data_IF_390360570361
#
_entry.id   IF_390360570361
#
_cell.length_a   1.000
_cell.length_b   1.000
_cell.length_c   1.000
_cell.angle_alpha   90.00
_cell.angle_beta   90.00
_cell.angle_gamma   90.00
#
_symmetry.space_group_name_H-M   'P 1'
#
loop_
_entity.id
_entity.type
_entity.pdbx_description
1 polymer ?
#
# COMPACT_ATOMS: atom_id res chain seq x y z
N UNK A 1 15.51 2.78 5.68
CA UNK A 1 14.65 1.75 7.31
C UNK A 1 15.80 0.66 6.96
N UNK A 2 16.81 0.23 8.01
CA UNK A 2 18.03 -0.49 7.76
C UNK A 2 17.21 -1.69 8.74
N UNK A 3 16.94 -3.01 7.81
CA UNK A 3 16.55 -4.01 8.16
C UNK A 3 17.92 -5.32 8.59
N UNK A 4 18.08 -5.62 9.78
CA UNK A 4 19.50 -6.46 10.12
C UNK A 4 18.46 -7.90 10.09
N UNK A 5 19.23 -8.91 9.41
CA UNK A 5 18.93 -10.25 9.64
C UNK A 5 19.76 -11.09 10.93
N UNK A 6 18.22 -11.55 11.65
CA UNK A 6 18.66 -11.96 13.31
C UNK A 6 18.84 -13.81 13.01
N UNK A 7 18.30 -14.23 12.03
CA UNK A 7 17.83 -15.36 11.68
C UNK A 7 17.44 -15.76 10.41
N UNK A 8 17.74 -17.09 9.98
CA UNK A 8 17.28 -17.35 8.45
C UNK A 8 18.11 -17.03 7.33
N UNK A 9 17.33 -16.87 6.04
CA UNK A 9 17.84 -16.28 4.95
C UNK A 9 17.69 -15.04 4.32
N UNK A 10 18.94 -14.29 4.16
CA UNK A 10 18.70 -12.43 3.65
C UNK A 10 18.01 -12.62 2.35
N UNK A 11 16.37 -12.86 2.68
CA UNK A 11 14.95 -12.84 1.36
C UNK A 11 14.72 -11.88 1.86
N UNK A 12 14.27 -10.80 1.86
CA UNK A 12 13.66 -9.93 1.87
C UNK A 12 12.11 -9.76 1.57
N UNK A 13 12.00 -10.40 0.07
CA UNK A 13 10.84 -10.52 -0.91
C UNK A 13 10.24 -11.08 0.20
N UNK A 14 8.79 -10.32 0.05
CA UNK A 14 7.40 -11.23 0.60
C UNK A 14 6.15 -10.79 0.03
N UNK A 15 5.17 -11.24 0.13
CA UNK A 15 4.26 -11.08 -0.49
C UNK A 15 3.22 -11.50 1.17
N UNK A 16 1.98 -10.16 0.74
CA UNK A 16 1.05 -9.91 2.05
C UNK A 16 -0.09 -9.57 1.37
N UNK A 17 -1.39 -10.09 1.89
CA UNK A 17 -2.52 -10.45 1.82
C UNK A 17 -3.45 -9.34 2.72
N UNK A 18 -4.03 -8.25 2.30
CA UNK A 18 -4.99 -7.50 3.03
C UNK A 18 -6.02 -7.00 1.80
N UNK A 19 -7.09 -7.35 2.65
CA UNK A 19 -8.67 -6.96 2.11
C UNK A 19 -9.14 -7.30 0.82
N UNK A 20 -8.65 -8.42 0.35
CA UNK A 20 -8.38 -9.76 -0.45
C UNK A 20 -8.03 -8.95 -1.98
N UNK A 21 -6.48 -8.47 -1.53
CA UNK A 21 -5.39 -7.53 -2.35
C UNK A 21 -4.09 -8.04 -2.02
N UNK A 22 -3.38 -8.53 -2.91
CA UNK A 22 -2.13 -9.25 -2.99
C UNK A 22 -1.33 -8.37 -3.28
N UNK A 23 -0.04 -7.86 -2.02
CA UNK A 23 0.83 -6.90 -2.14
C UNK A 23 2.76 -7.73 -2.17
N UNK A 24 3.07 -7.12 -3.58
CA UNK A 24 4.53 -7.81 -3.33
C UNK A 24 5.31 -6.79 -3.11
N UNK A 25 6.23 -6.96 -1.60
CA UNK A 25 7.30 -5.89 -1.37
C UNK A 25 8.30 -6.67 -1.05
N UNK A 26 9.40 -5.93 -0.80
CA UNK A 26 10.49 -6.07 -0.41
C UNK A 26 11.42 -5.25 0.87
N UNK A 27 11.16 -5.96 2.27
CA UNK A 27 11.11 -4.92 3.49
C UNK A 27 12.37 -4.49 3.86
N UNK A 28 13.41 -4.33 2.62
CA UNK A 28 14.47 -3.44 2.38
C UNK A 28 14.86 -2.25 1.96
N UNK A 29 13.53 -2.33 0.89
CA UNK A 29 13.72 -1.18 -0.26
C UNK A 29 11.80 -0.44 0.03
N UNK A 30 11.10 -0.92 0.88
CA UNK A 30 9.67 0.08 1.03
C UNK A 30 9.65 -0.64 2.19
N UNK A 31 8.65 0.73 2.84
CA UNK A 31 8.11 0.84 4.17
C UNK A 31 6.59 -0.19 4.04
N UNK A 32 6.19 -1.01 5.12
CA UNK A 32 4.96 -1.73 5.03
C UNK A 32 4.60 -1.73 6.63
N UNK A 33 3.25 -1.53 7.42
CA UNK A 33 2.68 -1.71 8.47
C UNK A 33 1.70 -2.13 8.27
N UNK A 34 1.58 -3.83 8.40
CA UNK A 34 0.35 -4.58 8.44
C UNK A 34 -0.86 -4.04 9.38
N UNK A 35 -0.60 -3.31 10.76
CA UNK A 35 -1.36 -2.96 11.68
C UNK A 35 -2.21 -1.88 11.01
N UNK A 36 -1.60 -1.02 10.23
CA UNK A 36 -2.47 0.11 9.30
C UNK A 36 -3.56 -0.10 8.88
N UNK A 37 -4.20 -1.73 8.49
CA UNK A 37 -5.38 -2.62 7.70
C UNK A 37 -6.71 -1.65 7.80
N UNK A 38 -6.74 -1.22 9.31
CA UNK A 38 -8.06 -0.86 9.37
C UNK A 38 -8.20 0.78 9.24
N UNK A 39 -6.95 1.36 9.03
CA UNK A 39 -6.44 3.07 8.44
C UNK A 39 -6.82 3.07 6.83
N UNK A 40 -6.23 1.85 6.30
CA UNK A 40 -6.67 1.58 4.92
C UNK A 40 -7.98 1.93 4.41
N UNK A 41 -8.67 0.57 4.91
CA UNK A 41 -9.97 0.09 5.01
C UNK A 41 -11.21 1.21 4.90
N UNK A 42 -10.66 2.05 6.17
CA UNK A 42 -11.77 2.96 6.47
C UNK A 42 -11.70 4.36 5.91
N UNK A 43 -10.27 4.70 5.70
CA UNK A 43 -9.92 6.10 4.22
C UNK A 43 -10.44 5.78 3.55
N UNK A 44 -10.69 4.02 2.40
CA UNK A 44 -10.81 4.16 1.43
C UNK A 44 -12.37 4.28 1.35
N UNK A 45 -13.16 3.42 2.53
CA UNK A 45 -14.66 4.10 2.73
C UNK A 45 -15.24 4.80 2.53
N UNK A 46 -14.17 6.25 2.46
CA UNK A 46 -15.19 7.55 2.44
C UNK A 46 -15.19 8.24 1.09
N UNK A 47 -14.51 7.17 0.15
CA UNK A 47 -14.51 8.36 -0.87
C UNK A 47 -15.31 8.00 -2.03
N UNK A 48 -16.10 8.60 -2.85
CA UNK A 48 -17.32 8.52 -3.65
C UNK A 48 -16.49 8.69 -5.29
N UNK A 49 -18.00 7.84 -5.93
CA UNK A 49 -17.56 8.23 -7.16
C UNK A 49 -17.11 9.46 -7.81
N UNK A 50 -17.43 10.55 -7.33
CA UNK A 50 -17.08 12.10 -8.23
C UNK A 50 -15.83 12.48 -7.20
N UNK A 51 -15.14 12.07 -6.46
CA UNK A 51 -14.08 12.20 -5.88
C UNK A 51 -12.75 11.65 -6.65
N UNK A 52 -11.71 12.76 -6.76
CA UNK A 52 -10.71 12.41 -7.53
C UNK A 52 -9.39 12.42 -6.12
N UNK A 53 -8.98 11.22 -6.10
CA UNK A 53 -8.02 10.97 -5.15
C UNK A 53 -6.51 11.06 -5.78
N UNK A 54 -5.38 11.59 -5.20
CA UNK A 54 -4.31 11.90 -4.84
C UNK A 54 -3.37 10.78 -3.89
N UNK A 55 -2.84 9.91 -4.17
CA UNK A 55 -2.34 9.49 -2.93
C UNK A 55 -0.56 9.97 -3.27
N UNK A 56 -0.04 10.57 -2.38
CA UNK A 56 1.27 11.65 -2.49
C UNK A 56 2.53 10.63 -1.87
N UNK A 57 1.89 9.80 -0.97
CA UNK A 57 2.95 8.79 -0.43
C UNK A 57 2.16 7.21 -0.63
N UNK A 58 2.02 6.98 -2.36
CA UNK A 58 1.36 5.93 -2.09
C UNK A 58 2.41 4.48 -1.42
N UNK A 59 3.43 4.69 -1.88
CA UNK A 59 4.59 3.37 -1.72
C UNK A 59 3.76 2.15 -2.80
N UNK A 60 3.72 1.21 -2.20
CA UNK A 60 3.12 -0.02 -2.78
C UNK A 60 1.76 0.27 -2.72
N UNK A 61 1.23 1.23 -2.56
CA UNK A 61 -0.62 1.52 -3.16
C UNK A 61 -1.39 0.90 -2.26
N UNK A 62 -1.59 0.83 -0.56
CA UNK A 62 -2.18 0.51 0.26
C UNK A 62 -3.79 1.02 0.42
N UNK A 63 -3.59 2.14 -0.02
CA UNK A 63 -4.98 3.30 -0.61
C UNK A 63 -5.58 3.03 -1.71
N UNK A 64 -4.38 3.03 -2.99
CA UNK A 64 -4.79 3.43 -4.15
C UNK A 64 -5.57 2.05 -5.08
N UNK A 65 -5.10 0.69 -4.58
CA UNK A 65 -5.44 -0.25 -4.67
C UNK A 65 -6.55 -0.78 -4.63
N UNK A 66 -7.19 -0.78 -3.18
CA UNK A 66 -8.97 -1.05 -2.64
C UNK A 66 -9.54 0.52 -3.38
N UNK A 67 -9.17 1.42 -3.51
CA UNK A 67 -9.61 2.58 -4.09
C UNK A 67 -10.09 2.07 -5.60
N UNK A 68 -9.46 1.48 -6.27
CA UNK A 68 -8.91 0.99 -7.65
C UNK A 68 -10.09 0.07 -8.03
N UNK A 69 -10.75 -0.92 -6.80
CA UNK A 69 -11.56 -2.11 -6.80
C UNK A 69 -12.77 -1.69 -6.51
N UNK A 70 -12.80 -0.91 -6.05
CA UNK A 70 -14.31 0.45 -6.04
C UNK A 70 -15.08 0.98 -7.12
N UNK A 71 -14.14 0.84 -8.30
CA UNK A 71 -14.18 1.63 -9.35
C UNK A 71 -14.18 3.07 -9.49
N UNK A 72 -13.20 3.77 -8.66
CA UNK A 72 -13.04 5.20 -8.61
C UNK A 72 -12.08 5.79 -9.81
N UNK A 73 -12.18 7.17 -10.23
CA UNK A 73 -11.76 7.60 -11.36
C UNK A 73 -10.13 8.13 -9.95
N UNK A 74 -9.00 7.74 -10.80
CA UNK A 74 -8.08 7.69 -9.64
C UNK A 74 -6.63 8.24 -10.74
N UNK A 75 -6.40 9.48 -10.19
CA UNK A 75 -4.90 9.92 -10.38
C UNK A 75 -3.75 9.64 -9.70
N UNK A 76 -2.95 9.27 -10.24
CA UNK A 76 -1.83 8.79 -9.34
C UNK A 76 -0.75 9.93 -10.32
N UNK A 77 -0.17 10.69 -8.75
CA UNK A 77 0.95 11.94 -8.82
C UNK A 77 1.89 11.07 -8.56
N UNK A 78 2.63 10.67 -9.42
CA UNK A 78 4.45 10.08 -8.81
C UNK A 78 4.84 11.54 -8.16
N UNK A 79 5.14 11.88 -7.56
CA UNK A 79 6.26 12.70 -6.92
C UNK A 79 7.27 11.90 -6.84
N UNK A 80 8.46 12.18 -7.47
CA UNK A 80 10.02 11.52 -7.35
C UNK A 80 10.29 11.77 -6.27
N UNK A 81 10.63 11.09 -5.77
CA UNK A 81 11.66 11.79 -4.13
C UNK A 81 13.13 10.82 -4.30
#
# INVERSE_FOLDING_TARGET
MDVELLAGDADYANEVIESGIRYKLDYSKVFWNSRLITVHSKSVEQFDQNFVVFDVFCGIGPFILPAVKLKMLLKLMEMIF
#
